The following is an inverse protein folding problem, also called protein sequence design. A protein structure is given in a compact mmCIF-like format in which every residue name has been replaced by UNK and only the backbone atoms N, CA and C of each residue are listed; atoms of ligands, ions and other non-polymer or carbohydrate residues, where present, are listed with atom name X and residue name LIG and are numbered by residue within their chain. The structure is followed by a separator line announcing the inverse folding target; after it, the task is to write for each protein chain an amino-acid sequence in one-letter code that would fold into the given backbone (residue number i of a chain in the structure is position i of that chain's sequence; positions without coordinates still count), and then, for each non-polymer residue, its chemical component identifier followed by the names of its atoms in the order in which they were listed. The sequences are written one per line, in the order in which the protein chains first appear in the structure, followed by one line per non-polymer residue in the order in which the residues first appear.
data_IF_218667965353
#
_entry.id   IF_218667965353
#
_cell.length_a   1.000
_cell.length_b   1.000
_cell.length_c   1.000
_cell.angle_alpha   90.00
_cell.angle_beta   90.00
_cell.angle_gamma   90.00
#
_symmetry.space_group_name_H-M   'P 1'
#
loop_
_entity.id
_entity.type
_entity.pdbx_description
1 polymer ?
#
# COMPACT_ATOMS: atom_id res chain seq x y z
N UNK A 1 18.49 4.23 -10.20
CA UNK A 1 16.72 3.67 -9.51
C UNK A 1 17.10 2.40 -10.01
N UNK A 2 16.79 1.38 -9.22
CA UNK A 2 16.28 -0.07 -9.38
C UNK A 2 15.13 -0.42 -10.48
N UNK A 3 14.59 -0.91 -11.61
CA UNK A 3 14.08 -1.60 -11.93
C UNK A 3 12.56 -1.56 -11.42
N UNK A 4 12.90 -2.61 -10.76
CA UNK A 4 11.75 -2.95 -9.48
C UNK A 4 10.63 -1.53 -9.49
N UNK A 5 11.52 -0.72 -8.86
CA UNK A 5 11.02 0.66 -7.81
C UNK A 5 10.57 1.42 -9.22
N UNK A 6 11.18 1.84 -10.29
CA UNK A 6 10.23 2.49 -11.41
C UNK A 6 9.46 1.74 -11.70
N UNK A 7 9.14 0.73 -12.05
CA UNK A 7 8.20 0.06 -12.16
C UNK A 7 6.94 0.15 -11.45
N UNK A 8 7.44 0.04 -9.88
CA UNK A 8 5.92 0.37 -8.69
C UNK A 8 5.11 1.93 -9.31
N UNK A 9 6.62 2.54 -9.00
CA UNK A 9 6.01 3.90 -9.27
C UNK A 9 5.21 4.46 -10.35
N UNK A 10 5.59 3.66 -11.76
CA UNK A 10 4.62 3.92 -12.94
C UNK A 10 3.08 3.31 -13.03
N UNK A 11 3.32 2.15 -12.08
CA UNK A 11 1.96 1.53 -11.62
C UNK A 11 1.62 2.14 -11.12
N UNK A 12 1.81 2.88 -10.00
CA UNK A 12 1.05 3.50 -9.03
C UNK A 12 0.68 5.36 -9.42
N UNK A 13 1.65 5.62 -10.31
CA UNK A 13 1.18 6.91 -10.86
C UNK A 13 -0.57 6.56 -12.02
N UNK A 14 -0.04 5.43 -12.88
CA UNK A 14 -1.15 5.07 -13.88
C UNK A 14 -2.85 4.59 -13.26
N UNK A 15 -2.46 4.27 -11.45
CA UNK A 15 -3.65 3.78 -10.95
C UNK A 15 -3.55 2.38 -11.51
N UNK A 16 -2.16 1.51 -11.67
CA UNK A 16 -2.66 -0.34 -11.84
C UNK A 16 -2.12 -0.72 -10.79
N UNK A 17 -1.24 -0.64 -9.47
CA UNK A 17 -0.62 -0.93 -9.07
C UNK A 17 -1.43 -2.33 -8.24
N UNK A 18 -0.57 -3.60 -8.27
CA UNK A 18 -1.39 -4.85 -7.48
C UNK A 18 -1.93 -4.32 -6.33
N UNK A 19 -2.92 -3.21 -6.18
CA UNK A 19 -3.69 -3.03 -5.37
C UNK A 19 -5.38 -3.98 -5.08
N UNK A 20 -5.77 -4.48 -4.04
CA UNK A 20 -7.43 -5.00 -4.52
C UNK A 20 -8.40 -4.15 -5.25
N UNK A 21 -8.40 -3.09 -5.57
CA UNK A 21 -9.05 -2.31 -5.99
C UNK A 21 -9.19 -2.59 -7.28
N UNK A 22 -7.87 -2.24 -7.92
CA UNK A 22 -7.00 -2.64 -9.35
C UNK A 22 -7.51 -4.33 -9.57
N UNK A 23 -6.97 -4.98 -8.71
CA UNK A 23 -6.87 -6.80 -9.04
C UNK A 23 -8.08 -7.24 -9.26
N UNK A 24 -9.34 -6.13 -8.01
CA UNK A 24 -10.58 -6.92 -8.16
C UNK A 24 -11.49 -6.28 -9.86
N UNK A 25 -10.61 -5.49 -10.34
CA UNK A 25 -11.38 -4.59 -11.81
C UNK A 25 -11.04 -5.09 -12.74
N UNK A 26 -9.69 -6.19 -12.49
CA UNK A 26 -9.22 -7.34 -13.77
C UNK A 26 -9.77 -8.77 -13.41
N UNK A 27 -10.31 -9.00 -12.47
CA UNK A 27 -11.05 -10.07 -11.37
C UNK A 27 -9.61 -11.01 -11.39
N UNK A 28 -8.90 -10.59 -10.69
CA UNK A 28 -7.97 -11.13 -10.42
C UNK A 28 -7.72 -11.59 -8.52
N UNK A 29 -8.93 -10.62 -7.71
CA UNK A 29 -8.99 -10.38 -6.49
C UNK A 29 -10.25 -10.71 -6.30
N UNK A 30 -10.95 -11.43 -5.01
CA UNK A 30 -12.47 -11.02 -5.14
C UNK A 30 -13.09 -10.43 -4.33
N UNK A 31 -12.16 -9.65 -3.91
CA UNK A 31 -12.94 -8.34 -3.24
C UNK A 31 -12.12 -6.74 -2.96
N UNK A 32 -12.17 -5.90 -3.45
CA UNK A 32 -11.73 -4.41 -3.44
C UNK A 32 -11.52 -4.15 -2.21
N UNK A 33 -11.81 -4.57 -1.11
CA UNK A 33 -11.42 -4.26 -0.30
C UNK A 33 -10.31 -4.23 0.50
N UNK A 34 -9.39 -3.32 1.07
CA UNK A 34 -8.03 -3.36 1.97
C UNK A 34 -7.92 -4.29 2.96
N UNK A 35 -6.69 -5.09 2.49
CA UNK A 35 -6.73 -6.65 3.54
C UNK A 35 -6.05 -6.04 5.06
N UNK A 36 -5.54 -4.97 5.20
CA UNK A 36 -4.87 -4.39 6.17
C UNK A 36 -5.66 -3.28 7.29
N UNK A 37 -6.61 -3.05 6.21
CA UNK A 37 -8.11 -2.60 7.38
C UNK A 37 -9.36 -2.79 7.44
N UNK A 38 -9.72 -3.57 6.38
CA UNK A 38 -11.20 -4.07 6.03
C UNK A 38 -12.21 -3.20 5.81
N UNK A 39 -11.49 -2.04 5.89
CA UNK A 39 -12.66 -0.94 5.99
C UNK A 39 -13.04 -0.26 4.27
N UNK A 40 -12.00 0.11 3.73
CA UNK A 40 -12.14 0.39 2.23
C UNK A 40 -11.32 -0.15 1.16
N UNK A 41 -12.46 0.16 0.11
CA UNK A 41 -11.19 -0.50 -1.44
C UNK A 41 -9.85 0.10 -1.63
N UNK A 42 -9.13 -0.65 -1.30
CA UNK A 42 -7.32 -0.63 -1.40
C UNK A 42 -6.93 -0.10 -3.04
N UNK A 43 -7.36 1.51 -2.77
CA UNK A 43 -6.91 2.65 -3.81
C UNK A 43 -5.42 3.10 -3.41
N UNK A 44 -4.93 4.01 -4.29
CA UNK A 44 -3.34 4.27 -4.46
C UNK A 44 -3.05 4.92 -3.28
N UNK A 45 -4.47 5.87 -3.61
CA UNK A 45 -4.86 6.88 -2.25
C UNK A 45 -5.15 6.50 -1.07
N UNK A 46 -5.98 5.32 -0.93
CA UNK A 46 -6.21 4.54 0.52
C UNK A 46 -4.69 4.06 0.82
N UNK A 47 -4.05 3.17 0.19
CA UNK A 47 -2.82 3.00 0.59
C UNK A 47 -1.77 3.53 1.07
N UNK A 48 -1.65 4.96 0.40
CA UNK A 48 -0.74 5.86 1.00
C UNK A 48 -0.97 6.52 1.56
N UNK A 49 -2.21 7.25 1.68
CA UNK A 49 -2.64 8.82 2.58
C UNK A 49 -3.85 8.56 3.17
N UNK A 50 -4.65 7.14 3.26
CA UNK A 50 -5.62 7.39 3.92
C UNK A 50 -5.90 5.97 5.26
N UNK A 51 -5.26 4.98 4.86
CA UNK A 51 -5.05 3.78 5.94
C UNK A 51 -4.26 4.02 6.83
N UNK A 52 -5.35 3.64 7.90
CA UNK A 52 -5.07 3.56 9.31
C UNK A 52 -4.56 2.77 10.17
N UNK A 53 -4.10 1.74 8.93
CA UNK A 53 -3.24 0.28 9.60
C UNK A 53 -1.87 0.62 8.93
N UNK A 54 -1.56 1.43 8.36
CA UNK A 54 -0.49 2.04 7.61
C UNK A 54 -0.02 3.08 8.32
N UNK A 55 -0.48 3.87 9.13
CA UNK A 55 -0.90 5.38 9.78
C UNK A 55 0.57 5.68 10.03
N UNK A 56 1.19 4.56 11.10
CA UNK A 56 2.67 4.58 11.74
C UNK A 56 4.21 4.88 10.28
N UNK A 57 3.84 4.46 9.48
CA UNK A 57 4.35 4.49 8.33
C UNK A 57 4.07 5.78 7.56
N UNK A 58 3.37 5.84 7.78
CA UNK A 58 2.83 7.24 6.61
C UNK A 58 3.33 8.09 7.73
N UNK A 59 2.78 8.53 9.06
CA UNK A 59 3.37 9.38 9.71
C UNK A 59 5.32 9.86 9.64
N UNK A 60 5.72 8.44 9.76
CA UNK A 60 7.20 8.30 9.65
C UNK A 60 7.80 9.12 7.86
N UNK A 61 6.79 8.93 6.70
CA UNK A 61 6.79 9.49 5.58
C UNK A 61 6.72 10.30 5.26
N UNK A 62 5.40 11.24 6.23
CA UNK A 62 5.60 12.44 6.20
C UNK A 62 6.67 13.25 7.08
N UNK A 63 6.10 13.19 8.34
CA UNK A 63 7.90 13.66 8.81
C UNK A 63 9.05 13.27 8.89
N UNK A 64 9.23 12.81 7.39
CA UNK A 64 10.80 13.06 6.63
C UNK A 64 10.04 13.62 5.25
N UNK A 65 9.40 14.16 4.85
CA UNK A 65 9.67 14.71 3.63
C UNK A 65 8.63 16.26 4.10
N UNK A 66 8.11 16.68 5.37
CA UNK A 66 8.06 17.79 5.63
C UNK A 66 6.55 18.06 4.80
N UNK A 67 6.41 19.74 5.07
CA UNK A 67 4.87 20.34 4.29
C UNK A 67 5.11 20.02 3.02
N UNK A 68 3.54 19.99 2.51
CA UNK A 68 2.68 19.66 1.04
C UNK A 68 3.15 18.59 0.11
N UNK A 69 3.36 17.53 0.94
CA UNK A 69 3.15 15.95 0.35
C UNK A 69 2.00 15.19 0.43
N UNK A 70 0.88 16.41 1.25
CA UNK A 70 -0.73 15.78 1.22
C UNK A 70 -1.58 15.35 0.13
N UNK A 71 -0.60 15.63 -1.57
CA UNK A 71 -1.48 15.55 -2.48
C UNK A 71 -0.40 14.21 -3.13
N UNK A 72 -1.33 12.86 -3.78
CA UNK A 72 -0.84 11.70 -4.37
C UNK A 72 -0.11 12.36 -5.73
N UNK A 73 -0.18 13.15 -6.63
CA UNK A 73 0.61 13.48 -7.41
C UNK A 73 1.73 14.15 -7.30
N UNK A 74 2.41 15.27 -5.76
CA UNK A 74 3.29 15.43 -5.31
C UNK A 74 3.83 14.58 -4.69
N UNK A 75 3.26 13.68 -4.14
CA UNK A 75 4.32 12.67 -3.65
C UNK A 75 4.71 11.37 -4.39
N UNK A 76 4.27 11.29 -5.52
CA UNK A 76 4.82 10.14 -6.50
C UNK A 76 5.50 10.94 -7.77
N UNK A 77 5.29 12.62 -8.28
CA UNK A 77 5.97 13.37 -9.09
C UNK A 77 7.37 13.78 -8.76
N UNK A 78 7.42 13.86 -6.92
CA UNK A 78 8.98 14.98 -6.75
C UNK A 78 10.06 13.52 -6.66
N UNK A 79 11.14 14.15 -6.71
CA UNK A 79 12.74 12.76 -6.58
C UNK A 79 12.08 12.34 -4.83
N UNK A 80 12.21 13.48 -4.26
CA UNK A 80 11.81 13.20 -2.33
C UNK A 80 10.59 12.43 -2.17
N UNK A 81 9.44 12.51 -3.04
CA UNK A 81 8.05 12.09 -2.42
C UNK A 81 8.56 10.52 -3.15
N UNK A 82 8.99 10.42 -3.81
CA UNK A 82 9.11 8.82 -4.46
C UNK A 82 10.03 8.13 -3.41
N UNK A 83 11.28 8.59 -3.45
CA UNK A 83 12.37 8.35 -2.61
C UNK A 83 11.63 8.06 -0.79
N UNK A 84 10.60 8.72 -0.24
CA UNK A 84 10.09 8.41 0.52
C UNK A 84 8.75 7.23 0.37
N UNK A 85 7.99 7.16 -0.54
CA UNK A 85 7.05 6.65 -0.99
C UNK A 85 7.76 4.80 -1.03
N UNK A 86 8.80 4.71 -1.74
CA UNK A 86 9.20 3.31 -1.40
C UNK A 86 9.93 2.54 -0.51
N UNK A 87 9.98 4.04 0.12
CA UNK A 87 10.68 3.42 1.80
C UNK A 87 9.69 2.94 2.49
N UNK A 88 8.46 3.38 2.16
CA UNK A 88 6.94 3.54 3.08
C UNK A 88 6.50 1.84 2.40
N UNK A 89 6.71 2.24 1.32
CA UNK A 89 6.26 0.55 0.81
C UNK A 89 7.18 -0.79 1.64
N UNK A 90 8.53 -0.18 1.18
CA UNK A 90 9.22 -1.49 2.11
C UNK A 90 8.87 -1.53 3.20
N UNK A 91 8.69 -1.01 3.92
CA UNK A 91 8.07 -0.63 5.61
C UNK A 91 6.85 -1.55 5.78
N UNK A 92 5.75 -1.37 4.97
CA UNK A 92 4.86 -2.12 4.81
C UNK A 92 4.74 -3.65 4.23
N UNK A 93 5.90 -4.34 4.01
CA UNK A 93 6.13 -5.27 3.17
C UNK A 93 4.97 -5.69 1.65
N UNK A 94 4.39 -3.67 1.37
CA UNK A 94 3.46 -4.43 0.25
C UNK A 94 4.44 -4.47 -0.92
N UNK A 95 3.76 -5.51 -2.15
CA UNK A 95 4.29 -5.94 -3.04
C UNK A 95 5.60 -6.49 -2.87
N UNK A 96 5.91 -7.28 -2.12
CA UNK A 96 7.20 -8.02 -1.95
C UNK A 96 7.75 -9.34 -2.39
N UNK A 97 6.19 -10.13 -3.42
CA UNK A 97 6.25 -11.07 -4.09
C UNK A 97 6.47 -11.36 -5.32
N UNK A 98 6.63 -9.87 -5.48
CA UNK A 98 6.69 -9.78 -7.68
C UNK A 98 7.34 -8.76 -7.97
N UNK A 99 7.80 -7.65 -7.38
CA UNK A 99 9.11 -6.61 -7.36
C UNK A 99 9.66 -6.75 -6.00
N UNK A 100 10.83 -6.89 -6.52
CA UNK A 100 12.05 -7.07 -5.44
C UNK A 100 12.43 -5.98 -5.48
N UNK A 101 11.66 -4.99 -4.85
CA UNK A 101 12.12 -3.48 -4.43
C UNK A 101 12.56 -3.39 -2.92
N UNK A 102 12.44 -4.60 -1.88
CA UNK A 102 13.49 -4.65 -0.92
C UNK A 102 14.05 -6.04 -0.31
N UNK A 103 15.01 -6.57 -2.14
CA UNK A 103 16.26 -7.07 -1.38
C UNK A 103 17.08 -6.70 -0.93
N UNK A 104 17.45 -5.31 -0.26
CA UNK A 104 17.82 -4.42 0.06
C UNK A 104 17.74 -4.07 2.17
N UNK A 105 16.94 -4.15 2.31
CA UNK A 105 15.85 -4.05 3.72
C UNK A 105 15.57 -5.56 4.24
N UNK A 106 15.96 -6.77 4.52
CA UNK A 106 15.71 -7.26 5.22
C UNK A 106 15.39 -6.99 6.91
N UNK A 107 14.37 -7.68 7.02
CA UNK A 107 14.09 -8.36 8.14
C UNK A 107 12.11 -8.96 8.21
N UNK A 108 11.64 -9.79 8.19
CA UNK A 108 10.30 -10.38 8.51
C UNK A 108 9.70 -10.47 10.04
N UNK A 109 9.09 -9.73 10.55
CA UNK A 109 8.13 -11.08 11.16
C UNK A 109 6.56 -11.05 10.38
N UNK A 110 6.20 -12.55 11.20
CA UNK A 110 4.51 -12.79 11.05
C UNK A 110 3.83 -12.42 10.54
N UNK A 111 3.34 -12.18 9.47
CA UNK A 111 1.52 -12.14 9.12
C UNK A 111 0.85 -13.05 10.14
N UNK A 112 -0.10 -12.43 11.42
CA UNK A 112 -1.14 -13.07 12.00
C UNK A 112 -2.43 -11.91 11.67
N UNK A 113 -2.89 -12.23 10.49
CA UNK A 113 -4.53 -11.50 10.26
C UNK A 113 -5.39 -12.92 11.16
N UNK A 114 -5.87 -12.44 12.38
CA UNK A 114 -7.23 -13.06 12.56
C UNK A 114 -8.59 -12.99 11.75
N UNK A 115 -9.34 -14.25 11.41
CA UNK A 115 -10.14 -14.24 10.86
C UNK A 115 -11.11 -13.64 10.47
N UNK A 116 -11.68 -12.98 9.83
CA UNK A 116 -13.04 -11.71 10.24
C UNK A 116 -13.92 -12.70 10.82
N UNK A 117 -14.76 -12.53 11.56
CA UNK A 117 -15.69 -13.30 12.32
C UNK A 117 -17.30 -12.95 10.90
N UNK A 118 -17.24 -14.24 10.12
CA UNK A 118 -18.75 -13.74 9.91
C UNK A 118 -19.63 -14.81 10.12
N UNK A 119 -20.48 -14.28 10.91
CA UNK A 119 -21.31 -15.75 11.29
C UNK A 119 -22.71 -15.34 12.13
N UNK A 120 -23.64 -14.92 11.25
CA UNK A 120 -24.77 -14.55 11.27
C UNK A 120 -25.70 -16.00 12.12
N UNK A 121 -26.57 -15.44 12.99
CA UNK A 121 -27.68 -16.64 13.63
C UNK A 121 -29.11 -15.97 13.96
N UNK A 122 -29.74 -15.81 12.94
CA UNK A 122 -31.11 -15.25 13.03
C UNK A 122 -32.00 -16.28 13.38
N UNK A 123 -33.23 -16.26 14.44
CA UNK A 123 -34.12 -17.03 14.50
C UNK A 123 -34.10 -17.58 16.22
N UNK A 124 -35.50 -17.35 17.07
CA UNK A 124 -36.77 -17.48 16.34
C UNK A 124 -37.39 -16.34 17.47
#
# INVERSE_FOLDING_TARGET
MPRASASIITQLRIGHPPLNKHLHRIKRHEHPTCDACGAAPESVWHFLLECRQHRPHRERMMHALGRGYDRLDTLLSTPSGIKAALKFIAATGRFSSSHDVAGALRARPARTHPPPASGEARRA
#
